data_IF_312329284869
#
_entry.id   IF_312329284869
#
_cell.length_a   1.000
_cell.length_b   1.000
_cell.length_c   1.000
_cell.angle_alpha   90.00
_cell.angle_beta   90.00
_cell.angle_gamma   90.00
#
_symmetry.space_group_name_H-M   'P 1'
#
loop_
_entity.id
_entity.type
_entity.pdbx_description
1 polymer ?
#
# COMPACT_ATOMS: atom_id res chain seq x y z
N UNK A 1 28.72 14.43 -1.15
CA UNK A 1 28.02 14.73 -2.76
C UNK A 1 27.58 16.15 -3.07
N UNK A 2 27.49 17.27 -3.32
CA UNK A 2 26.54 18.02 -3.94
C UNK A 2 25.29 17.67 -5.37
N UNK A 3 24.43 17.23 -4.14
CA UNK A 3 23.02 17.07 -5.14
C UNK A 3 23.08 18.07 -6.27
N UNK A 4 22.66 17.47 -7.71
CA UNK A 4 22.08 18.70 -8.48
C UNK A 4 20.95 19.16 -8.12
N UNK A 5 20.64 20.35 -8.16
CA UNK A 5 19.16 20.72 -8.51
C UNK A 5 17.53 19.73 -8.73
N UNK A 6 18.28 19.66 -9.76
CA UNK A 6 17.51 18.56 -10.63
C UNK A 6 16.88 17.05 -9.72
N UNK A 7 18.28 16.46 -9.07
CA UNK A 7 18.26 15.60 -8.46
C UNK A 7 17.66 15.96 -6.89
N UNK A 8 17.62 17.27 -6.27
CA UNK A 8 16.79 17.63 -5.13
C UNK A 8 15.55 17.68 -5.48
N UNK A 9 14.87 18.59 -6.76
CA UNK A 9 13.59 18.59 -6.97
C UNK A 9 12.91 17.16 -7.31
N UNK A 10 13.49 16.49 -7.50
CA UNK A 10 13.17 14.58 -8.02
C UNK A 10 12.90 14.34 -6.42
N UNK A 11 14.08 14.28 -5.76
CA UNK A 11 13.58 13.35 -4.11
C UNK A 11 12.82 14.47 -3.13
N UNK A 12 12.22 16.07 -3.59
CA UNK A 12 11.62 16.35 -2.78
C UNK A 12 9.96 16.00 -3.54
N UNK A 13 9.66 15.48 -4.69
CA UNK A 13 8.58 15.07 -5.24
C UNK A 13 8.52 13.35 -4.80
N UNK A 14 9.04 13.08 -5.59
CA UNK A 14 9.31 11.22 -5.37
C UNK A 14 9.12 10.91 -3.65
N UNK A 15 10.47 11.34 -3.09
CA UNK A 15 10.70 10.52 -1.55
C UNK A 15 9.26 10.18 -0.99
N UNK A 16 8.74 11.76 -0.74
CA UNK A 16 6.92 12.23 0.11
C UNK A 16 6.19 10.82 -0.53
N UNK A 17 5.82 10.75 -1.90
CA UNK A 17 5.32 10.12 -2.82
C UNK A 17 5.30 8.51 -1.98
N UNK A 18 6.73 7.77 -2.14
CA UNK A 18 7.06 6.77 -1.90
C UNK A 18 6.78 6.15 -0.22
N UNK A 19 7.23 7.51 0.07
CA UNK A 19 7.01 6.85 2.06
C UNK A 19 5.51 7.24 2.06
N UNK A 20 4.48 7.89 1.66
CA UNK A 20 3.19 7.69 1.73
C UNK A 20 2.63 6.29 1.19
N UNK A 21 2.86 5.93 -0.01
CA UNK A 21 2.83 4.81 -0.49
C UNK A 21 3.19 3.15 0.40
N UNK A 22 4.03 3.55 0.87
CA UNK A 22 4.70 2.69 1.82
C UNK A 22 3.66 2.62 3.19
N UNK A 23 3.33 3.71 3.95
CA UNK A 23 3.05 3.81 4.77
C UNK A 23 1.24 4.05 4.82
N UNK A 24 0.66 4.10 3.39
CA UNK A 24 -0.49 3.76 3.09
C UNK A 24 -0.49 2.18 2.93
N UNK A 25 0.24 1.33 2.42
CA UNK A 25 0.48 0.22 2.26
C UNK A 25 0.52 -0.81 3.20
N UNK A 26 1.46 -0.33 4.00
CA UNK A 26 1.49 -1.30 5.21
C UNK A 26 0.29 -1.29 6.52
N UNK A 27 -0.01 0.22 6.55
CA UNK A 27 -1.13 0.38 7.43
C UNK A 27 -2.27 -0.46 6.63
N UNK A 28 -2.96 -0.34 5.28
CA UNK A 28 -3.77 -1.06 4.93
C UNK A 28 -3.51 -2.44 4.77
N UNK A 29 -2.46 -2.80 4.66
CA UNK A 29 -1.94 -4.84 4.86
C UNK A 29 -2.39 -4.89 6.29
N UNK A 30 -2.22 -4.18 7.49
CA UNK A 30 -1.93 -4.42 8.65
C UNK A 30 -3.89 -4.38 8.98
N UNK A 31 -4.31 -3.69 8.79
CA UNK A 31 -5.78 -3.11 9.22
C UNK A 31 -6.91 -4.44 8.32
N UNK A 32 -6.53 -4.80 7.20
CA UNK A 32 -7.18 -5.41 6.40
C UNK A 32 -6.57 -7.02 6.75
N UNK A 33 -5.89 -7.30 7.29
CA UNK A 33 -5.11 -8.78 8.01
C UNK A 33 -5.86 -9.01 9.00
N UNK A 34 -5.69 -8.08 10.17
CA UNK A 34 -6.58 -7.78 11.26
C UNK A 34 -8.02 -8.15 10.92
N UNK A 35 -8.58 -7.33 9.92
CA UNK A 35 -10.11 -7.88 9.31
C UNK A 35 -10.42 -9.33 9.06
N UNK A 36 -9.50 -9.99 8.21
CA UNK A 36 -9.53 -11.10 7.69
C UNK A 36 -9.27 -11.94 8.67
N UNK A 37 -8.77 -12.02 9.74
CA UNK A 37 -8.86 -13.04 10.65
C UNK A 37 -10.12 -12.89 11.63
N UNK A 38 -10.49 -11.62 12.16
CA UNK A 38 -11.92 -11.44 12.60
C UNK A 38 -12.94 -11.70 11.74
N UNK A 39 -13.04 -11.88 10.00
CA UNK A 39 -14.40 -12.41 9.87
C UNK A 39 -14.43 -13.92 9.55
N UNK A 40 -13.39 -14.47 9.71
CA UNK A 40 -13.40 -15.63 9.27
C UNK A 40 -13.39 -16.53 10.38
N UNK A 41 -13.03 -15.98 11.79
CA UNK A 41 -12.76 -16.45 13.27
C UNK A 41 -14.69 -16.11 13.69
N UNK A 42 -14.98 -15.06 12.86
CA UNK A 42 -16.82 -14.94 13.29
C UNK A 42 -17.79 -15.57 12.44
N UNK A 43 -17.58 -15.77 10.90
CA UNK A 43 -17.83 -17.08 10.36
C UNK A 43 -17.84 -18.27 11.35
N UNK A 44 -16.27 -18.42 11.37
CA UNK A 44 -16.81 -20.19 11.79
C UNK A 44 -17.48 -20.16 13.40
N UNK A 45 -17.57 -18.89 13.95
CA UNK A 45 -17.89 -19.28 15.70
C UNK A 45 -19.48 -19.22 14.97
N UNK A 46 -19.96 -18.34 14.29
CA UNK A 46 -21.80 -18.29 13.71
C UNK A 46 -21.95 -19.88 13.13
N UNK A 47 -21.15 -19.92 12.50
CA UNK A 47 -21.79 -21.55 12.00
C UNK A 47 -21.59 -22.81 12.88
N UNK A 48 -20.36 -22.36 13.56
CA UNK A 48 -20.51 -23.66 15.12
C UNK A 48 -21.73 -23.37 15.80
N UNK A 49 -21.96 -22.04 16.04
CA UNK A 49 -23.37 -22.18 16.84
C UNK A 49 -24.31 -22.44 16.68
N UNK A 50 -24.74 -22.37 15.22
CA UNK A 50 -25.74 -23.07 14.40
C UNK A 50 -25.91 -24.45 14.05
N UNK A 51 -24.98 -24.60 14.10
CA UNK A 51 -24.49 -26.11 14.09
C UNK A 51 -24.91 -26.79 15.36
N UNK A 52 -24.43 -26.01 16.32
CA UNK A 52 -24.69 -26.42 18.25
C UNK A 52 -26.32 -26.19 18.30
N UNK A 53 -26.66 -25.17 17.92
CA UNK A 53 -28.25 -25.03 18.46
C UNK A 53 -29.00 -25.74 17.30
N UNK A 54 -28.99 -26.15 16.13
CA UNK A 54 -29.35 -27.33 15.24
C UNK A 54 -29.56 -28.66 16.09
N UNK A 55 -28.32 -29.16 16.67
CA UNK A 55 -28.11 -30.04 17.49
C UNK A 55 -29.15 -30.38 18.91
N UNK A 56 -29.18 -28.87 19.45
CA UNK A 56 -29.41 -29.04 20.39
C UNK A 56 -31.30 -29.31 20.20
N UNK A 57 -31.61 -28.46 19.12
CA UNK A 57 -33.13 -28.93 19.14
C UNK A 57 -33.75 -30.62 18.14
N UNK A 58 -32.48 -31.03 17.67
CA UNK A 58 -32.83 -32.53 17.25
C UNK A 58 -33.00 -32.88 18.63
N UNK A 59 -31.88 -33.33 19.41
CA UNK A 59 -32.08 -34.00 20.58
C UNK A 59 -33.13 -33.65 21.46
N UNK A 60 -33.44 -31.89 21.71
CA UNK A 60 -34.95 -31.82 22.56
C UNK A 60 -36.13 -32.37 21.76
N UNK A 61 -36.26 -32.77 20.58
CA UNK A 61 -37.22 -33.39 19.30
C UNK A 61 -37.48 -34.73 19.86
N UNK A 62 -36.15 -35.43 20.04
CA UNK A 62 -35.73 -37.19 20.52
C UNK A 62 -36.55 -37.03 21.89
N UNK A 63 -35.70 -36.15 22.81
CA UNK A 63 -36.01 -36.31 24.35
C UNK A 63 -37.62 -35.74 24.21
N UNK A 64 -38.83 -34.73 23.67
CA UNK A 64 -39.86 -34.17 23.75
C UNK A 64 -40.75 -36.26 23.44
N UNK A 65 -39.88 -36.38 22.36
CA UNK A 65 -41.10 -37.68 21.92
C UNK A 65 -40.97 -39.11 22.99
N UNK A 66 -39.50 -39.59 23.93
CA UNK A 66 -40.13 -40.00 25.31
C UNK A 66 -39.90 -39.54 26.49
N UNK A 67 -40.57 -38.23 26.69
CA UNK A 67 -40.46 -37.67 27.61
C UNK A 67 -42.15 -38.25 28.64
N UNK A 68 -43.05 -38.42 28.17
CA UNK A 68 -44.11 -38.84 28.85
C UNK A 68 -43.66 -40.23 29.53
N UNK A 69 -43.09 -41.06 28.98
CA UNK A 69 -42.34 -42.27 28.87
C UNK A 69 -41.41 -42.47 30.16
N UNK A 70 -40.39 -41.35 29.82
CA UNK A 70 -39.31 -41.28 30.98
C UNK A 70 -39.88 -40.41 32.27
N UNK A 71 -40.77 -39.29 32.39
CA UNK A 71 -41.61 -39.06 33.91
C UNK A 71 -42.62 -39.88 34.55
N UNK A 72 -42.77 -41.23 33.77
CA UNK A 72 -43.80 -42.05 33.96
C UNK A 72 -42.77 -43.31 35.17
N UNK A 73 -41.22 -43.11 34.47
CA UNK A 73 -40.89 -44.31 34.69
C UNK A 73 -40.15 -44.15 36.07
N UNK A 74 -40.10 -45.18 36.88
CA UNK A 74 -39.46 -45.56 38.08
C UNK A 74 -37.85 -45.45 37.52
N UNK A 75 -36.87 -45.34 38.86
CA UNK A 75 -35.30 -45.35 37.88
C UNK A 75 -35.14 -47.12 38.05
N UNK A 76 -34.36 -47.03 36.80
CA UNK A 76 -34.21 -48.92 36.59
C UNK A 76 -35.54 -49.13 35.54
N UNK A 77 -36.20 -48.50 35.35
CA UNK A 77 -37.39 -49.76 34.83
C UNK A 77 -37.17 -49.94 33.47
N UNK A 78 -36.68 -50.83 32.81
CA UNK A 78 -36.08 -51.66 31.97
C UNK A 78 -37.07 -51.65 30.30
N UNK A 79 -38.51 -52.07 30.91
CA UNK A 79 -40.00 -51.75 29.47
C UNK A 79 -40.22 -50.14 29.15
N UNK A 80 -40.07 -49.15 30.45
CA UNK A 80 -40.58 -47.98 29.62
C UNK A 80 -38.65 -47.53 28.57
N UNK A 81 -37.83 -47.60 29.45
CA UNK A 81 -36.73 -47.17 28.78
C UNK A 81 -36.33 -48.54 27.48
N UNK A 82 -37.03 -49.69 27.27
CA UNK A 82 -36.90 -50.45 25.92
C UNK A 82 -37.72 -50.05 24.90
N UNK A 83 -39.10 -49.50 25.50
CA UNK A 83 -40.32 -48.57 24.57
C UNK A 83 -39.24 -47.35 23.86
N UNK A 84 -38.84 -46.47 25.00
CA UNK A 84 -38.10 -44.99 24.75
C UNK A 84 -37.13 -45.15 24.04
N UNK A 85 -36.61 -46.86 23.97
CA UNK A 85 -35.02 -46.89 22.97
C UNK A 85 -36.07 -46.85 21.60
N UNK A 86 -37.16 -47.97 21.41
CA UNK A 86 -37.82 -48.68 19.89
C UNK A 86 -38.38 -46.95 19.40
N UNK A 87 -38.53 -45.84 20.38
CA UNK A 87 -39.32 -44.56 19.48
C UNK A 87 -37.70 -43.92 18.96
N UNK A 88 -37.06 -43.91 20.06
CA UNK A 88 -35.09 -42.93 19.54
C UNK A 88 -34.63 -43.70 18.17
N UNK A 89 -34.25 -45.09 18.71
CA UNK A 89 -33.90 -45.61 17.36
C UNK A 89 -34.61 -45.52 15.72
N UNK A 90 -36.37 -44.85 15.75
CA UNK A 90 -37.15 -45.14 14.85
C UNK A 90 -37.08 -43.28 14.04
N UNK A 91 -36.11 -42.42 14.58
CA UNK A 91 -35.64 -41.20 14.49
C UNK A 91 -34.39 -41.20 13.67
N UNK A 92 -34.72 -40.19 12.96
CA UNK A 92 -33.46 -39.70 11.63
C UNK A 92 -34.09 -38.49 11.10
N UNK A 93 -33.14 -38.28 10.23
CA UNK A 93 -33.03 -36.49 9.94
C UNK A 93 -32.34 -36.34 8.54
N UNK A 94 -32.64 -35.44 7.95
CA UNK A 94 -32.01 -35.05 7.09
C UNK A 94 -31.46 -36.37 6.03
N UNK A 95 -30.44 -36.42 5.28
CA UNK A 95 -29.94 -36.96 4.65
C UNK A 95 -28.58 -38.45 5.66
N UNK A 96 -28.07 -38.28 6.30
CA UNK A 96 -27.41 -38.82 6.96
C UNK A 96 -27.53 -38.53 8.71
N UNK A 97 -28.41 -37.96 9.17
CA UNK A 97 -28.48 -37.47 10.28
C UNK A 97 -29.60 -38.58 11.45
N UNK A 98 -29.11 -38.95 12.72
CA UNK A 98 -29.21 -39.89 13.37
C UNK A 98 -29.14 -39.50 14.77
N UNK A 99 -30.21 -40.23 15.69
CA UNK A 99 -30.04 -40.47 17.32
C UNK A 99 -29.26 -41.53 17.52
N UNK A 100 -28.53 -41.12 18.40
CA UNK A 100 -27.40 -43.06 19.00
C UNK A 100 -27.37 -42.37 20.56
N UNK A 101 -27.65 -43.48 21.48
CA UNK A 101 -27.22 -43.49 22.70
C UNK A 101 -26.19 -44.76 23.28
N UNK A 102 -25.81 -44.35 24.90
CA UNK A 102 -24.60 -44.91 25.15
C UNK A 102 -25.16 -45.26 26.78
N UNK A 103 -24.47 -45.79 27.27
CA UNK A 103 -24.75 -46.21 28.67
C UNK A 103 -23.47 -45.80 29.33
N UNK A 104 -23.36 -45.30 30.94
CA UNK A 104 -22.18 -44.78 31.10
C UNK A 104 -20.78 -45.28 31.36
N UNK A 105 -21.00 -46.62 30.82
CA UNK A 105 -19.87 -47.81 30.66
C UNK A 105 -19.29 -48.04 28.66
N UNK A 106 -19.69 -46.67 28.35
CA UNK A 106 -19.49 -46.27 27.04
C UNK A 106 -20.21 -47.48 26.09
N UNK A 107 -21.61 -48.36 26.81
CA UNK A 107 -21.87 -49.25 25.53
C UNK A 107 -22.66 -48.92 24.81
N UNK A 108 -22.77 -48.82 23.11
CA UNK A 108 -23.36 -48.52 22.54
C UNK A 108 -25.30 -49.69 23.20
N UNK A 109 -26.13 -48.22 23.10
CA UNK A 109 -27.27 -48.37 23.09
C UNK A 109 -28.38 -48.92 22.25
N UNK A 110 -28.09 -47.88 21.45
CA UNK A 110 -28.54 -47.77 19.99
C UNK A 110 -28.09 -46.44 18.98
N UNK A 111 -28.36 -46.59 17.76
CA UNK A 111 -28.17 -46.26 16.92
C UNK A 111 -29.17 -46.02 15.55
N UNK A 112 -29.61 -45.61 15.94
CA UNK A 112 -31.00 -45.31 15.01
C UNK A 112 -31.65 -46.63 14.81
N UNK A 113 -31.97 -46.92 13.64
CA UNK A 113 -32.35 -48.30 13.37
C UNK A 113 -31.41 -49.12 12.71
N UNK A 114 -30.27 -48.86 12.82
CA UNK A 114 -28.85 -49.52 12.73
C UNK A 114 -28.14 -50.22 13.74
N UNK A 115 -28.28 -52.06 13.55
CA UNK A 115 -27.35 -52.61 14.54
C UNK A 115 -26.18 -52.80 14.96
N UNK A 116 -25.24 -51.50 13.98
CA UNK A 116 -24.27 -51.67 14.16
C UNK A 116 -23.21 -51.11 15.20
N UNK A 117 -22.59 -51.74 16.08
CA UNK A 117 -22.01 -51.88 17.10
C UNK A 117 -22.73 -51.66 18.50
N UNK A 118 -24.44 -52.39 18.47
CA UNK A 118 -24.98 -52.34 20.02
C UNK A 118 -24.46 -53.12 20.74
N UNK A 119 -24.92 -52.83 21.88
CA UNK A 119 -24.20 -54.24 22.82
C UNK A 119 -22.27 -53.79 23.14
N UNK A 120 -21.42 -53.09 22.44
CA UNK A 120 -20.47 -53.34 22.41
C UNK A 120 -19.91 -52.14 23.07
N UNK A 121 -18.66 -52.10 24.02
CA UNK A 121 -18.07 -50.92 24.02
C UNK A 121 -17.32 -50.25 22.98
N UNK A 122 -17.48 -49.11 23.26
CA UNK A 122 -16.45 -48.18 22.78
C UNK A 122 -15.92 -47.31 23.70
N UNK A 123 -15.40 -47.93 25.26
CA UNK A 123 -15.04 -47.29 25.67
C UNK A 123 -12.99 -46.65 25.20
N UNK A 124 -12.38 -47.89 24.94
CA UNK A 124 -11.07 -47.82 24.55
C UNK A 124 -10.82 -47.07 22.57
N UNK A 125 -12.22 -46.45 21.54
CA UNK A 125 -12.39 -46.27 20.14
C UNK A 125 -11.28 -44.80 20.67
N UNK A 126 -10.62 -44.34 19.35
CA UNK A 126 -10.14 -42.84 19.61
C UNK A 126 -10.49 -42.93 18.06
N UNK A 127 -10.24 -41.26 17.69
CA UNK A 127 -9.66 -40.53 16.40
C UNK A 127 -8.36 -40.57 16.51
N UNK A 128 -7.91 -40.08 15.26
CA UNK A 128 -6.85 -40.02 14.45
C UNK A 128 -6.15 -38.79 15.29
N UNK A 129 -6.49 -37.85 16.39
CA UNK A 129 -6.35 -37.36 17.35
C UNK A 129 -5.94 -37.68 18.47
N UNK A 130 -6.19 -38.71 18.80
CA UNK A 130 -5.79 -40.02 20.01
C UNK A 130 -7.26 -39.54 21.08
N UNK A 131 -8.60 -38.88 20.81
CA UNK A 131 -9.61 -38.82 21.38
C UNK A 131 -10.19 -39.51 21.33
N UNK A 132 -10.78 -39.93 23.22
CA UNK A 132 -11.85 -41.18 23.13
C UNK A 132 -13.05 -40.59 23.12
N UNK A 133 -13.53 -40.52 21.88
CA UNK A 133 -15.10 -40.09 21.57
C UNK A 133 -15.84 -40.49 22.22
N UNK A 134 -15.84 -41.50 22.54
CA UNK A 134 -17.17 -42.09 23.01
C UNK A 134 -17.40 -41.80 24.76
N UNK A 135 -16.04 -41.83 25.09
CA UNK A 135 -15.68 -41.04 26.59
C UNK A 135 -16.35 -40.00 26.72
N UNK A 136 -15.81 -39.16 25.90
CA UNK A 136 -16.18 -37.66 26.04
C UNK A 136 -17.77 -37.63 25.46
N UNK A 137 -17.82 -37.97 24.15
CA UNK A 137 -19.41 -37.99 24.45
C UNK A 137 -19.97 -38.29 25.50
N UNK A 138 -20.30 -39.25 26.00
CA UNK A 138 -20.83 -39.63 27.66
C UNK A 138 -20.10 -38.59 28.87
N UNK A 139 -19.29 -38.47 28.81
CA UNK A 139 -18.61 -37.53 30.05
C UNK A 139 -19.74 -36.06 29.72
N UNK A 140 -19.30 -35.44 28.75
CA UNK A 140 -19.71 -34.51 28.48
C UNK A 140 -21.47 -33.83 28.62
N UNK A 141 -22.36 -35.35 28.11
CA UNK A 141 -23.52 -35.92 28.39
C UNK A 141 -23.96 -35.34 29.92
N UNK A 142 -22.91 -35.79 30.66
CA UNK A 142 -23.31 -36.22 32.15
C UNK A 142 -22.94 -34.68 33.55
N UNK A 143 -21.69 -34.34 32.55
CA UNK A 143 -21.43 -32.99 33.21
C UNK A 143 -22.10 -31.77 32.85
N UNK A 144 -23.28 -31.89 31.93
CA UNK A 144 -23.92 -30.78 31.28
C UNK A 144 -23.25 -29.65 30.59
N UNK A 145 -21.80 -30.19 30.23
CA UNK A 145 -21.66 -29.03 29.01
C UNK A 145 -21.77 -29.49 27.81
N UNK A 146 -22.19 -30.92 27.36
CA UNK A 146 -23.08 -31.34 26.33
C UNK A 146 -22.35 -31.45 25.29
N UNK A 147 -21.52 -30.64 24.80
CA UNK A 147 -20.75 -30.60 23.30
C UNK A 147 -19.45 -31.35 23.26
N UNK A 148 -18.92 -31.86 22.33
CA UNK A 148 -17.52 -32.53 22.14
C UNK A 148 -17.37 -32.14 20.81
N UNK A 149 -16.54 -31.44 20.24
CA UNK A 149 -15.66 -31.82 19.01
C UNK A 149 -14.88 -33.01 18.64
N UNK A 150 -14.79 -33.76 17.73
CA UNK A 150 -14.24 -34.61 17.47
C UNK A 150 -14.22 -35.55 15.61
N UNK A 151 -12.99 -36.02 15.54
CA UNK A 151 -13.25 -36.43 13.94
C UNK A 151 -13.41 -38.16 13.92
N UNK A 152 -14.09 -38.36 12.95
CA UNK A 152 -14.09 -39.95 12.84
C UNK A 152 -14.90 -40.11 10.88
N UNK A 153 -14.09 -41.56 10.68
CA UNK A 153 -14.36 -41.52 9.11
C UNK A 153 -15.85 -41.70 9.19
N UNK A 154 -16.58 -41.52 8.03
CA UNK A 154 -17.73 -42.04 7.26
C UNK A 154 -17.41 -43.79 6.95
N UNK A 155 -18.60 -44.21 6.80
CA UNK A 155 -18.99 -45.45 6.68
C UNK A 155 -18.13 -45.63 5.13
N UNK A 156 -17.13 -46.29 4.75
CA UNK A 156 -16.49 -46.52 3.27
C UNK A 156 -15.27 -45.36 2.98
N UNK A 157 -15.30 -44.91 4.05
CA UNK A 157 -14.03 -43.41 3.83
C UNK A 157 -12.94 -44.26 4.98
N UNK A 158 -12.02 -44.16 4.60
CA UNK A 158 -10.47 -43.70 5.55
C UNK A 158 -10.27 -42.46 5.90
N UNK A 159 -10.12 -41.46 5.02
CA UNK A 159 -10.12 -39.78 5.79
C UNK A 159 -11.20 -39.58 7.09
N UNK A 160 -10.34 -39.60 7.85
CA UNK A 160 -11.93 -38.63 9.01
C UNK A 160 -12.22 -37.50 8.98
N UNK A 161 -13.66 -37.25 8.96
CA UNK A 161 -13.92 -35.75 8.78
C UNK A 161 -14.46 -35.26 10.29
N UNK A 162 -14.49 -34.05 10.76
CA UNK A 162 -14.55 -33.09 11.37
C UNK A 162 -16.16 -33.26 11.99
N UNK A 163 -16.44 -33.76 13.41
CA UNK A 163 -17.88 -33.36 13.62
C UNK A 163 -17.93 -32.78 15.66
N UNK A 164 -19.00 -32.07 15.79
CA UNK A 164 -19.46 -31.94 16.64
C UNK A 164 -20.62 -32.94 16.77
N UNK A 165 -20.10 -33.48 18.16
CA UNK A 165 -21.61 -34.04 18.88
C UNK A 165 -22.14 -33.05 19.87
N UNK A 166 -23.72 -33.32 20.15
CA UNK A 166 -24.43 -32.95 21.44
C UNK A 166 -25.08 -33.96 21.94
N UNK A 167 -24.70 -34.40 23.47
CA UNK A 167 -25.32 -35.61 24.53
C UNK A 167 -25.93 -34.75 25.71
N UNK A 168 -26.98 -35.55 26.06
CA UNK A 168 -27.73 -35.69 27.37
C UNK A 168 -27.74 -36.86 27.53
N UNK A 169 -27.76 -36.82 29.39
CA UNK A 169 -27.77 -37.82 30.09
C UNK A 169 -29.33 -37.81 30.99
N UNK A 170 -29.68 -39.00 31.02
CA UNK A 170 -31.01 -39.58 31.36
C UNK A 170 -30.47 -40.44 32.38
N UNK A 171 -30.25 -40.24 33.78
CA UNK A 171 -30.48 -41.27 34.83
C UNK A 171 -30.90 -41.98 35.34
N UNK A 172 -32.46 -41.72 34.93
CA UNK A 172 -33.15 -42.96 35.49
C UNK A 172 -33.09 -44.48 34.83
N UNK A 173 -32.28 -44.32 33.36
CA UNK A 173 -31.64 -45.13 33.01
C UNK A 173 -30.50 -45.57 32.39
N UNK A 174 -29.68 -45.05 32.84
CA UNK A 174 -28.19 -44.71 32.82
C UNK A 174 -28.31 -44.52 31.03
N UNK A 175 -28.42 -44.00 30.35
CA UNK A 175 -28.74 -43.60 29.04
C UNK A 175 -28.18 -42.25 28.74
N UNK A 176 -26.90 -42.14 27.79
CA UNK A 176 -26.71 -40.95 27.15
C UNK A 176 -27.64 -40.98 25.83
N UNK A 177 -27.67 -39.97 25.40
CA UNK A 177 -28.69 -39.62 24.43
C UNK A 177 -27.62 -38.24 23.10
N UNK A 178 -27.54 -38.68 22.08
CA UNK A 178 -27.27 -37.42 21.20
C UNK A 178 -27.26 -37.70 19.48
N UNK A 179 -26.84 -36.89 19.20
CA UNK A 179 -26.58 -36.82 17.34
C UNK A 179 -25.05 -35.92 17.69
N UNK A 180 -24.37 -36.14 16.53
CA UNK A 180 -23.74 -35.24 15.96
C UNK A 180 -23.96 -35.53 14.45
N UNK A 181 -23.29 -34.27 14.24
CA UNK A 181 -23.14 -32.74 12.54
C UNK A 181 -21.95 -33.18 12.15
N UNK A 182 -21.54 -33.51 10.87
CA UNK A 182 -20.46 -32.87 10.22
C UNK A 182 -20.01 -31.91 9.74
N UNK A 183 -18.97 -30.92 10.28
CA UNK A 183 -18.44 -29.56 10.25
C UNK A 183 -17.13 -29.21 9.36
N UNK A 184 -17.00 -30.67 7.93
CA UNK A 184 -16.36 -30.30 7.10
C UNK A 184 -17.03 -29.15 5.49
N UNK A 185 -18.13 -28.87 5.75
CA UNK A 185 -18.78 -28.04 5.34
C UNK A 185 -18.86 -26.18 5.33
N UNK A 186 -18.57 -26.01 6.68
CA UNK A 186 -18.10 -25.32 8.03
C UNK A 186 -16.28 -24.81 7.37
N UNK A 187 -15.62 -25.35 7.41
CA UNK A 187 -14.24 -25.61 6.94
C UNK A 187 -14.35 -25.21 5.41
N UNK A 188 -14.72 -25.73 4.80
CA UNK A 188 -15.03 -25.50 3.48
C UNK A 188 -15.86 -24.58 2.94
N UNK A 189 -16.80 -23.59 4.04
CA UNK A 189 -16.78 -22.40 3.74
C UNK A 189 -16.60 -21.00 4.36
N UNK A 190 -15.01 -21.68 5.43
CA UNK A 190 -14.06 -20.65 5.81
C UNK A 190 -13.36 -20.76 5.04
N UNK A 191 -12.97 -21.32 4.59
CA UNK A 191 -11.85 -21.55 3.27
C UNK A 191 -12.17 -20.44 1.89
N UNK A 192 -13.55 -20.88 1.71
CA UNK A 192 -14.03 -19.67 0.48
C UNK A 192 -13.96 -18.11 1.10
N UNK A 193 -14.11 -18.28 1.96
CA UNK A 193 -14.38 -16.88 2.72
C UNK A 193 -12.74 -16.17 3.26
N UNK A 194 -11.94 -17.37 3.29
CA UNK A 194 -10.55 -16.73 2.97
C UNK A 194 -9.82 -16.31 1.56
N UNK A 195 -10.00 -17.41 1.06
CA UNK A 195 -9.96 -17.41 -0.71
C UNK A 195 -10.66 -15.94 -0.99
N UNK A 196 -11.87 -15.02 -0.70
CA UNK A 196 -12.26 -14.00 -0.91
C UNK A 196 -11.39 -12.64 -0.42
N UNK A 197 -11.24 -12.76 0.72
CA UNK A 197 -10.45 -11.75 1.66
C UNK A 197 -9.15 -11.90 0.82
N UNK A 198 -8.35 -12.90 0.74
CA UNK A 198 -7.16 -13.01 -0.05
C UNK A 198 -7.28 -12.24 -1.38
N UNK A 199 -7.64 -12.60 -2.10
CA UNK A 199 -8.54 -12.17 -3.28
C UNK A 199 -8.89 -10.39 -3.84
N UNK A 200 -9.20 -10.02 -2.32
CA UNK A 200 -9.28 -8.38 -1.96
C UNK A 200 -8.98 -7.86 -1.60
N UNK A 201 -7.74 -8.06 -0.90
CA UNK A 201 -6.28 -7.94 -0.57
C UNK A 201 -5.12 -7.64 -2.01
N UNK A 202 -5.18 -8.64 -2.46
CA UNK A 202 -4.38 -8.31 -4.06
C UNK A 202 -5.03 -7.46 -5.12
N UNK A 203 -5.90 -7.01 -4.62
CA UNK A 203 -7.22 -5.69 -6.14
C UNK A 203 -7.04 -4.61 -5.17
N UNK A 204 -6.44 -4.53 -3.96
CA UNK A 204 -6.57 -3.51 -3.41
C UNK A 204 -5.02 -2.80 -3.20
N UNK A 205 -4.23 -3.67 -3.47
CA UNK A 205 -2.59 -3.92 -3.71
C UNK A 205 -2.33 -3.24 -4.66
N UNK A 206 -3.15 -4.10 -6.13
CA UNK A 206 -2.51 -3.35 -7.61
C UNK A 206 -2.77 -2.16 -8.09
N UNK A 207 -4.46 -1.93 -6.99
CA UNK A 207 -4.85 -0.44 -7.06
C UNK A 207 -4.02 0.71 -6.44
N UNK A 208 -3.11 0.44 -5.41
CA UNK A 208 -2.27 1.25 -4.62
C UNK A 208 -0.91 1.48 -5.18
N UNK A 209 -0.89 -0.07 -6.06
CA UNK A 209 0.59 0.18 -6.66
C UNK A 209 0.12 0.76 -8.07
N UNK A 210 -1.06 0.67 -8.59
CA UNK A 210 -1.28 2.06 -9.66
C UNK A 210 -1.24 3.82 -9.69
N UNK A 211 -2.04 3.66 -8.62
CA UNK A 211 -1.93 4.88 -8.38
C UNK A 211 -0.83 5.51 -8.12
N UNK A 212 0.14 4.85 -7.06
CA UNK A 212 1.76 4.76 -6.91
C UNK A 212 2.44 5.47 -8.26
N UNK A 213 2.39 4.42 -9.24
CA UNK A 213 3.23 4.49 -10.68
C UNK A 213 2.80 5.77 -10.82
N UNK A 214 1.84 5.48 -11.19
CA UNK A 214 0.76 7.47 -11.54
C UNK A 214 1.33 8.39 -11.25
N UNK A 215 1.15 8.57 -10.06
CA UNK A 215 1.83 9.46 -9.23
C UNK A 215 3.11 9.77 -9.17
N UNK A 216 4.16 8.68 -9.46
CA UNK A 216 5.44 8.89 -9.65
C UNK A 216 5.82 9.19 -11.00
N UNK A 217 4.79 8.65 -12.39
CA UNK A 217 5.12 9.47 -13.59
C UNK A 217 4.92 10.70 -13.96
N UNK A 218 3.61 10.96 -13.20
CA UNK A 218 3.36 12.72 -13.31
C UNK A 218 4.81 13.25 -12.64
N UNK A 219 5.32 13.13 -11.59
CA UNK A 219 6.07 13.99 -10.67
C UNK A 219 7.26 13.66 -11.49
N UNK A 220 7.63 12.88 -12.30
CA UNK A 220 8.60 12.68 -13.47
C UNK A 220 8.50 13.58 -14.16
N UNK A 221 7.77 13.58 -15.18
CA UNK A 221 7.18 14.66 -15.89
C UNK A 221 6.73 16.17 -15.23
N UNK A 222 6.79 16.17 -14.50
CA UNK A 222 6.72 17.53 -14.38
C UNK A 222 7.86 18.12 -13.63
N UNK A 223 8.47 17.93 -13.22
CA UNK A 223 10.30 17.84 -12.84
C UNK A 223 11.30 18.24 -14.13
N UNK A 224 10.68 17.18 -15.37
CA UNK A 224 11.12 17.53 -16.43
C UNK A 224 11.01 19.08 -17.24
N UNK A 225 9.80 18.97 -17.36
CA UNK A 225 8.88 20.44 -17.82
C UNK A 225 9.73 21.77 -17.03
N UNK A 226 9.66 21.77 -15.69
CA UNK A 226 9.86 23.27 -14.70
C UNK A 226 11.41 23.10 -14.85
N UNK A 227 12.51 22.18 -14.54
CA UNK A 227 14.01 22.22 -14.67
C UNK A 227 14.55 22.49 -15.75
N UNK A 228 14.12 22.24 -17.26
CA UNK A 228 14.54 22.22 -18.36
C UNK A 228 15.29 23.72 -18.80
N UNK A 229 14.20 24.67 -18.31
CA UNK A 229 14.04 26.31 -18.68
C UNK A 229 15.65 26.42 -17.96
N UNK A 230 15.34 26.62 -16.42
CA UNK A 230 16.86 26.71 -15.62
C UNK A 230 18.11 26.18 -15.97
N UNK A 231 18.34 24.93 -16.50
CA UNK A 231 19.29 24.32 -17.16
C UNK A 231 19.60 25.27 -18.87
N UNK A 232 19.00 25.42 -19.19
CA UNK A 232 18.87 26.37 -20.41
C UNK A 232 19.42 28.34 -19.96
N UNK A 233 18.79 28.58 -18.97
CA UNK A 233 19.71 30.21 -18.25
C UNK A 233 20.74 30.07 -18.34
N UNK A 234 21.21 28.57 -17.43
CA UNK A 234 22.30 28.46 -16.37
C UNK A 234 23.62 27.97 -18.01
N UNK A 235 23.05 27.56 -18.54
CA UNK A 235 24.41 27.53 -19.50
C UNK A 235 24.67 28.70 -20.69
N UNK A 236 23.32 29.40 -20.74
CA UNK A 236 23.53 30.83 -21.58
C UNK A 236 24.26 31.78 -20.62
N UNK A 237 23.65 31.71 -19.39
CA UNK A 237 24.61 32.18 -18.63
C UNK A 237 26.23 32.30 -18.31
N UNK A 238 26.37 30.83 -18.51
CA UNK A 238 27.88 30.41 -18.39
C UNK A 238 28.80 30.75 -19.68
N UNK A 239 28.05 30.72 -21.05
CA UNK A 239 28.54 31.20 -22.41
C UNK A 239 28.90 32.67 -22.14
N UNK A 240 28.08 33.53 -21.30
CA UNK A 240 27.75 34.98 -21.89
C UNK A 240 29.64 35.18 -20.72
N UNK A 241 29.64 34.08 -19.73
CA UNK A 241 30.79 34.28 -18.56
C UNK A 241 31.84 33.78 -18.96
N UNK A 242 31.98 32.71 -19.74
CA UNK A 242 33.38 32.47 -20.48
C UNK A 242 33.60 31.77 -21.58
N UNK A 243 32.70 32.46 -22.46
CA UNK A 243 32.95 32.12 -23.85
C UNK A 243 33.47 34.11 -24.52
N UNK A 244 33.84 34.48 -25.50
CA UNK A 244 33.64 35.78 -26.06
C UNK A 244 32.31 36.69 -26.14
N UNK A 245 31.30 36.65 -24.93
CA UNK A 245 30.56 37.13 -24.44
C UNK A 245 29.14 37.35 -25.39
N UNK A 246 28.96 36.21 -26.39
CA UNK A 246 27.85 36.57 -27.30
C UNK A 246 26.77 37.18 -26.76
N UNK A 247 26.61 38.63 -26.68
CA UNK A 247 25.32 39.44 -26.39
C UNK A 247 23.56 39.30 -26.90
N UNK A 248 24.12 38.48 -28.39
CA UNK A 248 22.81 37.86 -29.16
C UNK A 248 22.09 37.26 -28.95
N UNK A 249 22.41 35.89 -28.01
CA UNK A 249 21.17 35.24 -27.60
C UNK A 249 20.66 35.35 -26.45
N UNK A 250 19.48 34.76 -26.47
CA UNK A 250 18.34 35.37 -25.99
C UNK A 250 17.67 34.33 -25.75
N UNK A 251 16.97 33.96 -24.01
CA UNK A 251 16.51 32.93 -23.84
C UNK A 251 14.92 33.11 -24.38
N UNK A 252 14.56 31.82 -24.95
CA UNK A 252 12.89 31.61 -25.35
C UNK A 252 11.99 31.74 -24.05
N UNK A 253 11.34 32.88 -24.67
CA UNK A 253 9.94 32.86 -23.59
C UNK A 253 8.35 31.38 -23.37
N UNK A 254 8.89 30.41 -23.13
CA UNK A 254 8.11 29.65 -23.46
C UNK A 254 7.40 28.98 -22.11
N UNK A 255 6.72 29.78 -21.09
CA UNK A 255 6.05 29.71 -20.24
C UNK A 255 5.38 30.88 -20.21
N UNK A 256 4.18 30.91 -19.04
CA UNK A 256 3.28 32.48 -18.42
C UNK A 256 3.63 31.60 -17.08
N UNK A 257 4.66 31.66 -16.37
CA UNK A 257 5.26 31.24 -15.13
C UNK A 257 6.30 32.39 -14.79
N UNK A 258 6.38 31.95 -13.57
CA UNK A 258 8.06 32.68 -12.87
C UNK A 258 9.31 32.44 -13.77
N UNK A 259 8.81 31.56 -14.61
CA UNK A 259 10.14 31.02 -15.30
C UNK A 259 9.97 31.79 -16.72
N UNK A 260 8.92 31.81 -17.14
CA UNK A 260 8.63 33.18 -18.15
C UNK A 260 9.01 34.21 -17.98
N UNK A 261 8.52 34.52 -16.56
CA UNK A 261 8.85 36.23 -16.22
C UNK A 261 10.53 36.47 -16.08
N UNK A 262 10.91 35.17 -15.22
CA UNK A 262 12.42 35.43 -14.93
C UNK A 262 13.25 35.35 -16.50
N UNK A 263 12.87 34.27 -17.72
CA UNK A 263 13.23 34.78 -18.89
C UNK A 263 13.19 36.02 -19.24
N UNK A 264 12.17 37.03 -19.76
CA UNK A 264 12.06 37.85 -20.05
C UNK A 264 12.88 39.34 -18.91
N UNK A 265 12.75 38.73 -17.64
CA UNK A 265 13.56 40.12 -17.08
C UNK A 265 15.18 39.51 -17.50
N UNK A 266 15.49 38.58 -17.81
CA UNK A 266 16.92 38.07 -18.55
C UNK A 266 17.49 38.83 -19.66
N UNK A 267 15.99 38.87 -20.32
CA UNK A 267 16.75 39.29 -21.81
C UNK A 267 16.60 40.71 -22.10
N UNK A 268 15.88 41.27 -20.68
CA UNK A 268 16.14 42.83 -20.67
C UNK A 268 17.34 42.93 -19.98
N UNK A 269 17.78 42.34 -19.65
CA UNK A 269 18.88 42.74 -18.99
C UNK A 269 20.28 42.70 -19.89
N UNK A 270 20.12 41.71 -20.79
CA UNK A 270 21.26 41.28 -21.79
C UNK A 270 21.32 42.21 -22.79
N UNK A 271 20.17 43.25 -22.93
CA UNK A 271 19.24 44.47 -23.74
C UNK A 271 20.42 45.84 -23.13
N UNK A 272 20.29 45.79 -22.01
CA UNK A 272 20.76 47.17 -21.47
C UNK A 272 22.55 46.98 -21.62
N UNK A 273 23.19 45.59 -21.26
CA UNK A 273 24.61 45.28 -21.46
C UNK A 273 25.11 45.84 -22.50
N UNK A 274 24.20 44.62 -23.86
CA UNK A 274 24.40 45.20 -25.21
C UNK A 274 24.41 46.74 -26.20
N UNK A 275 23.57 47.62 -24.85
CA UNK A 275 23.35 48.97 -25.56
C UNK A 275 24.63 49.56 -24.98
N UNK A 276 25.02 49.08 -23.86
CA UNK A 276 26.41 49.98 -22.94
C UNK A 276 27.70 49.18 -23.50
N UNK A 277 27.75 47.91 -24.10
CA UNK A 277 29.11 47.88 -24.45
C UNK A 277 29.19 48.40 -26.12
N UNK A 278 27.66 48.93 -27.00
CA UNK A 278 27.54 49.92 -28.29
C UNK A 278 27.99 51.14 -28.23
N UNK A 279 27.55 51.54 -27.10
CA UNK A 279 27.89 53.08 -26.30
C UNK A 279 29.69 53.03 -26.05
N UNK A 280 29.73 52.53 -25.61
CA UNK A 280 31.24 52.37 -25.23
C UNK A 280 32.10 52.22 -26.71
N UNK A 281 31.70 51.62 -27.09
CA UNK A 281 32.55 51.36 -28.62
C UNK A 281 32.47 52.77 -28.92
N UNK A 282 31.03 53.39 -30.09
CA UNK A 282 30.66 54.66 -29.95
C UNK A 282 31.58 55.72 -29.55
N UNK A 283 31.50 56.04 -27.47
CA UNK A 283 32.71 56.77 -27.41
C UNK A 283 34.14 56.32 -27.89
N UNK A 284 34.93 55.50 -27.87
CA UNK A 284 35.81 55.20 -28.66
C UNK A 284 36.48 55.90 -29.83
N UNK A 285 35.44 55.26 -30.48
CA UNK A 285 35.37 55.94 -32.07
C UNK A 285 35.60 57.32 -32.26
N UNK A 286 34.49 58.14 -31.35
CA UNK A 286 34.66 59.44 -30.89
C UNK A 286 35.80 60.16 -30.74
N UNK A 287 36.64 58.99 -29.22
CA UNK A 287 37.51 59.33 -28.93
C UNK A 287 39.06 59.07 -29.75
N UNK A 288 39.24 58.13 -30.70
CA UNK A 288 40.09 57.98 -31.82
C UNK A 288 39.58 59.61 -32.35
N UNK A 289 38.70 59.71 -32.96
CA UNK A 289 38.42 60.31 -33.86
C UNK A 289 39.51 61.93 -33.02
N UNK A 290 38.87 62.73 -31.94
CA UNK A 290 39.26 63.34 -31.56
C UNK A 290 40.49 63.38 -31.01
N UNK A 291 41.51 62.62 -30.66
CA UNK A 291 42.60 62.32 -30.69
C UNK A 291 43.32 62.10 -31.96
N UNK A 292 43.25 61.76 -33.26
CA UNK A 292 43.31 62.34 -34.66
C UNK A 292 43.82 63.65 -34.78
N UNK A 293 42.60 64.49 -34.60
CA UNK A 293 42.09 66.11 -34.85
C UNK A 293 43.47 66.91 -33.62
N UNK A 294 43.42 66.27 -32.83
CA UNK A 294 44.16 66.92 -31.77
C UNK A 294 46.42 66.96 -32.38
N UNK A 295 46.28 65.49 -33.34
CA UNK A 295 47.74 65.02 -33.74
C UNK A 295 48.12 66.34 -34.88
N UNK A 296 46.44 66.46 -35.61
CA UNK A 296 46.42 67.42 -36.84
C UNK A 296 46.81 68.87 -36.56
N UNK A 297 46.23 69.45 -35.23
CA UNK A 297 46.44 70.36 -34.78
C UNK A 297 47.55 70.70 -33.84
N UNK A 298 48.20 69.36 -32.81
CA UNK A 298 49.56 69.92 -33.23
C UNK A 298 50.68 69.81 -34.11
N UNK A 299 50.62 68.93 -35.36
CA UNK A 299 51.24 69.38 -36.45
C UNK A 299 51.32 70.62 -37.28
N UNK A 300 49.69 71.15 -37.43
CA UNK A 300 49.98 72.91 -38.29
C UNK A 300 50.91 73.77 -37.03
N UNK A 301 51.02 73.39 -35.57
CA UNK A 301 51.13 74.04 -34.77
C UNK A 301 52.36 74.47 -34.79
N UNK A 302 53.36 73.18 -34.65
CA UNK A 302 54.57 72.82 -34.96
C UNK A 302 55.19 73.67 -36.37
N UNK A 303 54.37 73.51 -37.54
CA UNK A 303 54.35 74.14 -38.74
C UNK A 303 54.52 75.91 -38.60
N UNK A 304 53.81 76.13 -37.78
CA UNK A 304 53.65 77.32 -37.41
C UNK A 304 54.89 77.94 -36.53
N UNK A 305 54.97 77.33 -35.68
CA UNK A 305 56.14 77.73 -34.80
C UNK A 305 57.64 78.09 -35.75
N UNK A 306 57.94 76.53 -37.16
CA UNK A 306 58.69 76.65 -37.63
C UNK A 306 58.73 78.15 -38.24
N UNK A 307 58.07 78.75 -38.98
CA UNK A 307 57.33 79.94 -39.66
C UNK A 307 57.74 80.83 -39.28
N UNK A 308 57.40 81.09 -37.75
CA UNK A 308 57.09 82.24 -36.84
C UNK A 308 58.49 82.45 -36.19
N UNK A 309 59.72 81.36 -36.31
CA UNK A 309 60.56 81.77 -35.75
C UNK A 309 61.77 82.06 -37.23
N UNK A 310 61.29 81.35 -38.33
CA UNK A 310 62.08 81.85 -39.19
C UNK A 310 61.65 83.73 -39.54
N UNK A 311 60.47 84.07 -39.38
CA UNK A 311 60.36 85.37 -39.25
C UNK A 311 61.01 86.07 -38.38
N UNK A 312 61.22 85.72 -37.29
CA UNK A 312 62.07 86.30 -35.79
C UNK A 312 63.42 85.91 -36.64
N UNK A 313 63.81 84.95 -36.77
CA UNK A 313 65.63 85.02 -37.58
C UNK A 313 65.20 85.94 -38.66
N UNK A 314 64.72 86.66 -39.88
CA UNK A 314 64.61 87.73 -40.49
C UNK A 314 64.74 88.65 -40.11
N UNK A 315 63.57 89.01 -38.76
CA UNK A 315 63.50 90.19 -38.24
C UNK A 315 64.81 90.34 -37.17
N UNK A 316 65.03 89.57 -36.93
CA UNK A 316 66.96 89.65 -36.30
C UNK A 316 67.96 89.94 -37.17
N UNK A 317 67.85 89.77 -38.14
CA UNK A 317 68.28 89.84 -39.33
C UNK A 317 68.64 91.28 -39.80
N UNK A 318 67.40 91.64 -40.36
CA UNK A 318 66.85 92.93 -40.67
C UNK A 318 67.66 94.14 -39.74
N UNK A 319 67.32 94.02 -38.10
CA UNK A 319 67.86 94.71 -37.03
C UNK A 319 69.28 94.17 -36.86
N UNK A 320 69.86 93.30 -37.28
CA UNK A 320 71.59 93.50 -37.34
C UNK A 320 71.71 94.66 -38.50
N UNK A 321 70.94 94.51 -40.04
CA UNK A 321 71.33 95.33 -40.70
C UNK A 321 71.07 96.45 -41.04
N UNK A 322 69.58 96.73 -39.94
CA UNK A 322 69.72 98.44 -39.53
C UNK A 322 70.85 98.67 -38.58
N UNK A 323 71.45 97.96 -37.76
CA UNK A 323 72.13 98.64 -36.99
C UNK A 323 73.31 98.58 -37.51
N UNK A 324 74.08 98.05 -38.30
CA UNK A 324 75.33 98.47 -39.19
C UNK A 324 75.22 99.10 -40.19
N UNK A 325 74.33 99.61 -40.40
CA UNK A 325 73.70 101.05 -41.61
C UNK A 325 73.77 102.00 -40.70
N UNK A 326 73.53 101.70 -39.54
CA UNK A 326 73.49 103.11 -38.36
C UNK A 326 75.20 103.41 -37.52
N UNK A 327 76.44 102.93 -38.22
CA UNK A 327 77.07 103.05 -38.19
C UNK A 327 78.11 103.26 -38.73
#
# INVERSE_FOLDING_TARGET
MRLSLKAKVLSLAVLPVLIFALVISATTVFMLHRQAEREVSDTRERLLSEAKATLQNYVAIAMTAIKPLYEAAAPGDETARANAIKLLSSISYGKDGYIFGYDSQVIRIFRSNSPDGVGKSFNDARDANGVYINRELVAVGKAGTHYVMYSSALPGKTEPVPKIGYTDYLPKWDLIIGSAVNIDGIDAKVAEVRQNVEARLKEMLYSILGITVLVLVIGILMAGTLLRPLGLMKNNLDDIAAGEGDLTRRLAITSNDELGDLAGSFNRFVDKIHGMVRQVSEMTGQLNGLVGEVSSQAQRSETAMDRQRHETDQVATAINQMSAAAQ
#
